data_IF_435248375238
#
_entry.id   IF_435248375238
#
_cell.length_a   1.000
_cell.length_b   1.000
_cell.length_c   1.000
_cell.angle_alpha   90.00
_cell.angle_beta   90.00
_cell.angle_gamma   90.00
#
_symmetry.space_group_name_H-M   'P 1'
#
loop_
_entity.id
_entity.type
_entity.pdbx_description
1 polymer ?
#
# COMPACT_ATOMS: atom_id res chain seq x y z
N UNK A 1 5.01 -11.16 -17.78
CA UNK A 1 4.40 -10.85 -16.67
C UNK A 1 4.32 -12.28 -15.79
N UNK A 2 4.60 -12.66 -14.64
CA UNK A 2 4.37 -12.86 -13.75
C UNK A 2 3.02 -13.63 -13.69
N UNK A 3 2.97 -14.60 -13.21
CA UNK A 3 1.32 -15.29 -12.63
C UNK A 3 1.20 -15.10 -11.33
N UNK A 4 0.13 -14.06 -10.91
CA UNK A 4 -1.00 -13.70 -9.63
C UNK A 4 -0.81 -15.34 -8.81
N UNK A 5 -0.70 -15.10 -8.10
CA UNK A 5 -0.34 -16.59 -6.95
C UNK A 5 -1.27 -16.07 -5.69
N UNK A 6 -1.45 -14.78 -5.21
CA UNK A 6 -2.30 -14.43 -4.06
C UNK A 6 -2.42 -13.02 -3.74
N UNK A 7 -3.17 -12.07 -3.73
CA UNK A 7 -3.29 -10.72 -3.32
C UNK A 7 -4.04 -10.50 -1.86
N UNK A 8 -3.30 -9.32 -0.93
CA UNK A 8 -3.64 -9.13 0.81
C UNK A 8 -3.64 -8.04 0.72
N UNK A 9 -4.90 -7.40 1.15
CA UNK A 9 -5.04 -6.26 2.06
C UNK A 9 -5.39 -5.89 3.23
N UNK A 10 -4.52 -5.19 3.80
CA UNK A 10 -4.37 -4.60 4.99
C UNK A 10 -5.53 -3.87 5.65
N UNK A 11 -6.18 -4.25 6.54
CA UNK A 11 -7.35 -3.66 6.53
C UNK A 11 -7.07 -2.07 7.80
N UNK A 12 -5.83 -1.87 8.16
CA UNK A 12 -5.52 -0.77 8.73
C UNK A 12 -5.75 0.50 7.70
N UNK A 13 -4.50 0.13 6.78
CA UNK A 13 -3.71 1.33 5.86
C UNK A 13 -4.33 1.33 4.69
N UNK A 14 -4.47 -0.10 3.86
CA UNK A 14 -5.38 0.00 2.95
C UNK A 14 -4.22 -1.07 2.18
N UNK A 15 -2.62 -1.10 2.71
CA UNK A 15 -1.57 -1.92 1.68
C UNK A 15 -2.12 -3.14 0.90
N UNK A 16 -1.72 -2.79 0.00
CA UNK A 16 -2.16 -4.01 -1.23
C UNK A 16 -0.88 -5.12 -1.70
N UNK A 17 -0.59 -6.28 -1.08
CA UNK A 17 0.34 -6.90 -1.33
C UNK A 17 0.27 -8.39 -2.18
N UNK A 18 1.16 -8.35 -3.17
CA UNK A 18 0.73 -9.68 -4.32
C UNK A 18 1.75 -10.15 -4.17
N UNK A 19 1.95 -11.69 -4.51
CA UNK A 19 2.78 -12.82 -5.02
C UNK A 19 3.06 -13.07 -6.52
N UNK A 20 3.52 -12.76 -6.92
CA UNK A 20 3.79 -13.32 -8.62
C UNK A 20 4.76 -14.24 -8.54
N UNK A 21 4.75 -15.32 -10.08
CA UNK A 21 5.30 -16.56 -10.08
C UNK A 21 6.04 -15.87 -10.94
N UNK A 22 7.28 -15.71 -11.02
CA UNK A 22 8.30 -15.61 -12.50
C UNK A 22 8.91 -16.96 -12.56
N UNK A 23 10.03 -16.49 -13.77
CA UNK A 23 11.04 -17.56 -14.15
C UNK A 23 11.97 -17.54 -13.43
N UNK A 24 12.03 -16.34 -12.76
CA UNK A 24 12.97 -16.33 -11.30
C UNK A 24 13.06 -16.93 -10.22
N UNK A 25 11.66 -16.96 -10.23
CA UNK A 25 10.69 -17.84 -8.63
C UNK A 25 9.52 -17.10 -8.39
N UNK A 26 9.46 -17.03 -6.82
CA UNK A 26 7.80 -16.00 -6.51
C UNK A 26 9.10 -14.69 -5.95
N UNK A 27 8.42 -13.48 -6.72
CA UNK A 27 7.98 -12.20 -5.94
C UNK A 27 7.10 -11.63 -5.06
N UNK A 28 7.45 -10.66 -4.43
CA UNK A 28 6.21 -10.34 -3.53
C UNK A 28 6.39 -8.88 -3.53
N UNK A 29 5.58 -8.16 -3.60
CA UNK A 29 5.24 -6.83 -4.11
C UNK A 29 4.02 -6.02 -2.87
N UNK A 30 4.42 -4.62 -2.67
CA UNK A 30 3.28 -4.25 -1.59
C UNK A 30 3.24 -2.86 -1.94
N UNK A 31 2.21 -2.45 -2.23
CA UNK A 31 1.76 -1.16 -2.82
C UNK A 31 1.17 -0.54 -1.79
N UNK A 32 1.19 1.05 -1.26
CA UNK A 32 0.50 1.36 -0.65
C UNK A 32 -0.61 2.54 -1.37
N UNK A 33 -1.45 3.18 -0.35
CA UNK A 33 -2.58 4.19 -0.80
C UNK A 33 -2.43 5.36 -1.84
N UNK A 34 -0.74 5.36 -1.67
CA UNK A 34 -0.06 6.93 -2.30
C UNK A 34 0.79 6.55 -3.42
N UNK A 35 0.93 4.97 -3.94
CA UNK A 35 1.55 4.45 -5.45
C UNK A 35 1.11 5.08 -6.95
N UNK A 36 1.85 5.35 -7.24
CA UNK A 36 1.40 5.97 -8.69
C UNK A 36 1.49 5.03 -9.67
N UNK A 37 0.41 4.53 -9.84
CA UNK A 37 0.54 3.76 -11.06
C UNK A 37 0.72 4.20 -12.28
N UNK A 38 0.85 4.97 -13.01
CA UNK A 38 1.19 5.87 -14.30
C UNK A 38 2.91 5.41 -14.19
N UNK A 39 3.60 5.33 -13.05
CA UNK A 39 5.13 5.17 -13.34
C UNK A 39 5.48 3.35 -12.90
N UNK A 40 4.44 3.01 -13.01
CA UNK A 40 4.48 1.53 -12.53
C UNK A 40 3.70 0.37 -13.47
N UNK A 41 4.47 -0.67 -13.65
CA UNK A 41 4.18 -2.09 -14.35
C UNK A 41 3.78 -3.07 -13.68
N UNK A 42 2.35 -2.69 -12.89
CA UNK A 42 1.56 -3.46 -12.25
C UNK A 42 0.21 -3.93 -13.41
N UNK A 43 0.48 -5.13 -12.77
CA UNK A 43 -0.86 -6.20 -13.46
C UNK A 43 -1.94 -5.19 -13.06
N UNK A 44 -3.01 -5.12 -14.49
CA UNK A 44 -4.22 -4.35 -14.53
C UNK A 44 -5.54 -4.84 -13.48
N UNK A 45 -5.46 -6.15 -13.03
CA UNK A 45 -6.32 -6.50 -12.27
C UNK A 45 -5.93 -5.92 -10.84
N UNK A 46 -4.09 -6.45 -10.28
CA UNK A 46 -3.90 -5.83 -9.34
C UNK A 46 -4.17 -4.33 -9.08
N UNK A 47 -3.90 -3.32 -10.02
CA UNK A 47 -4.08 -1.96 -9.99
C UNK A 47 -5.81 -1.85 -9.68
N UNK A 48 -6.69 -2.88 -10.46
CA UNK A 48 -7.97 -2.34 -10.22
C UNK A 48 -8.77 -2.72 -8.69
N UNK A 49 -7.68 -3.98 -7.99
CA UNK A 49 -8.44 -4.77 -7.06
C UNK A 49 -8.05 -3.28 -5.85
N UNK A 50 -6.73 -2.98 -5.91
CA UNK A 50 -6.06 -1.76 -4.96
C UNK A 50 -6.82 -0.59 -5.05
N UNK A 51 -7.18 -0.54 -6.05
CA UNK A 51 -8.00 1.22 -6.26
C UNK A 51 -9.54 1.19 -5.61
N UNK A 52 -10.01 -0.29 -5.45
CA UNK A 52 -11.73 -0.59 -4.92
C UNK A 52 -11.18 -0.82 -3.31
N UNK A 53 -10.04 -1.25 -3.35
CA UNK A 53 -9.59 -1.34 -1.54
C UNK A 53 -9.11 -0.02 -0.81
N UNK A 54 -8.70 1.04 -1.82
CA UNK A 54 -8.16 2.17 -1.33
C UNK A 54 -9.55 3.00 -1.40
N UNK A 55 -10.24 3.26 -0.61
CA UNK A 55 -11.25 4.09 -0.18
C UNK A 55 -10.80 5.18 0.31
N UNK A 56 -11.57 6.24 0.56
CA UNK A 56 -11.03 7.47 0.90
C UNK A 56 -10.27 7.67 2.15
N UNK A 57 -11.88 6.51 3.10
CA UNK A 57 -11.23 6.86 4.65
C UNK A 57 -9.50 5.51 4.75
N UNK A 58 -9.79 5.05 4.05
CA UNK A 58 -7.94 3.99 4.08
C UNK A 58 -6.50 5.28 3.20
N UNK A 59 -7.15 5.73 2.80
CA UNK A 59 -6.04 6.57 2.03
C UNK A 59 -5.79 8.04 2.84
N UNK A 60 -6.69 8.41 4.11
CA UNK A 60 -6.67 9.28 5.01
C UNK A 60 -5.81 8.83 6.17
N UNK A 61 -6.20 7.68 6.25
CA UNK A 61 -5.20 6.78 7.24
C UNK A 61 -4.38 6.13 7.08
N UNK A 62 -3.49 6.27 5.95
CA UNK A 62 -2.39 6.26 5.20
C UNK A 62 -1.59 7.75 5.34
N UNK A 63 -2.04 8.77 5.12
CA UNK A 63 -1.60 10.21 4.68
C UNK A 63 -1.34 10.32 6.18
N UNK A 64 -2.10 10.29 7.46
CA UNK A 64 -1.77 10.21 8.47
C UNK A 64 -0.49 9.26 9.37
N UNK A 65 -0.52 8.57 8.84
CA UNK A 65 0.67 7.20 8.95
C UNK A 65 1.38 7.71 8.34
N UNK A 66 1.84 8.53 7.42
CA UNK A 66 3.04 8.66 6.55
C UNK A 66 3.38 10.45 7.44
N UNK A 67 2.76 11.21 7.43
CA UNK A 67 2.85 12.27 8.73
C UNK A 67 3.29 11.90 10.11
N UNK A 68 2.50 10.79 10.63
CA UNK A 68 3.34 10.10 11.60
C UNK A 68 4.67 9.49 11.74
N UNK A 69 4.73 8.81 10.79
CA UNK A 69 6.02 7.99 10.82
C UNK A 69 7.92 9.36 10.31
N UNK A 70 7.16 10.69 9.77
CA UNK A 70 8.11 11.56 9.65
C UNK A 70 8.07 12.45 10.67
N UNK A 71 7.05 12.66 11.99
CA UNK A 71 7.08 13.36 13.08
C UNK A 71 8.80 13.39 14.04
N UNK A 72 9.19 13.85 14.62
CA UNK A 72 10.04 13.42 15.69
C UNK A 72 9.30 13.41 16.96
N UNK A 73 9.50 12.75 18.15
CA UNK A 73 9.17 12.49 19.31
C UNK A 73 8.20 13.83 20.04
N UNK A 74 8.65 14.60 19.63
CA UNK A 74 8.39 15.76 20.28
C UNK A 74 6.85 16.25 19.32
N UNK A 75 7.23 16.33 18.26
CA UNK A 75 5.97 16.80 17.70
C UNK A 75 4.94 15.79 17.55
N UNK A 76 5.29 14.36 17.62
CA UNK A 76 4.14 13.26 18.03
C UNK A 76 3.47 14.05 19.27
N UNK A 77 4.13 14.32 20.09
CA UNK A 77 3.35 14.94 21.87
C UNK A 77 2.54 15.72 21.56
N UNK A 78 3.44 16.89 20.75
CA UNK A 78 2.50 18.37 21.00
C UNK A 78 1.26 18.06 19.77
N UNK A 79 0.95 16.96 18.56
CA UNK A 79 -0.15 16.67 18.22
C UNK A 79 -1.17 15.38 18.92
N UNK A 80 -1.02 15.68 19.37
CA UNK A 80 -1.52 14.87 20.78
C UNK A 80 -1.37 13.34 20.73
N UNK A 81 -0.46 12.62 19.94
CA UNK A 81 -0.16 11.32 19.79
C UNK A 81 0.68 10.68 21.25
N UNK A 82 -0.03 9.23 21.96
CA UNK A 82 0.34 9.13 23.21
C UNK A 82 1.52 8.33 22.87
#
# INVERSE_FOLDING_TARGET
>A
MGKILSVAFSFEYGNCTYQIETEEGIEKHTLNPDHNFSESSVDPEIETLCKILWTDKRKSAWSDRVKYKNMTPEERKEAGYS
#
